data_IF_687448403562
#
_entry.id   IF_687448403562
#
_cell.length_a   1.000
_cell.length_b   1.000
_cell.length_c   1.000
_cell.angle_alpha   90.00
_cell.angle_beta   90.00
_cell.angle_gamma   90.00
#
_symmetry.space_group_name_H-M   'P 1'
#
loop_
_entity.id
_entity.type
_entity.pdbx_description
1 polymer ?
#
# COMPACT_ATOMS: atom_id res chain seq x y z
N UNK A 1 -7.50 -10.37 18.33
CA UNK A 1 -6.24 -10.68 18.46
C UNK A 1 -5.19 -11.19 17.69
N UNK A 2 -5.02 -11.97 16.84
CA UNK A 2 -3.93 -12.61 15.78
C UNK A 2 -4.06 -11.50 14.88
N UNK A 3 -4.76 -10.16 14.25
CA UNK A 3 -4.87 -9.47 13.56
C UNK A 3 -3.82 -8.39 14.07
N UNK A 4 -4.37 -8.02 15.63
CA UNK A 4 -3.71 -7.34 16.08
C UNK A 4 -2.25 -7.57 16.60
N UNK A 5 -1.31 -8.60 16.56
CA UNK A 5 -0.23 -8.84 16.49
C UNK A 5 0.80 -8.38 15.16
N UNK A 6 -0.33 -8.43 13.98
CA UNK A 6 0.23 -8.24 12.82
C UNK A 6 -0.02 -6.75 12.65
N UNK A 7 -0.88 -5.95 13.18
CA UNK A 7 -1.33 -4.60 12.76
C UNK A 7 -0.17 -3.66 13.87
N UNK A 8 -0.05 -4.10 14.89
CA UNK A 8 0.54 -3.40 16.00
C UNK A 8 1.46 -4.01 16.77
N UNK A 9 1.94 -5.45 16.67
CA UNK A 9 2.61 -6.23 17.55
C UNK A 9 3.94 -6.60 17.03
N UNK A 10 4.16 -8.17 17.52
CA UNK A 10 5.40 -8.86 17.14
C UNK A 10 5.55 -8.84 15.88
N UNK A 11 4.32 -9.40 15.27
CA UNK A 11 4.53 -9.49 13.63
C UNK A 11 4.18 -8.31 12.67
N UNK A 12 4.48 -7.34 13.19
CA UNK A 12 4.01 -6.25 12.61
C UNK A 12 4.67 -6.04 10.48
N UNK A 13 6.02 -6.72 11.06
CA UNK A 13 7.00 -7.18 9.15
C UNK A 13 6.01 -8.01 8.93
N UNK A 14 4.87 -8.22 8.96
CA UNK A 14 4.20 -9.29 8.62
C UNK A 14 2.93 -8.72 7.82
N UNK A 15 2.72 -7.59 7.33
CA UNK A 15 1.84 -6.74 6.89
C UNK A 15 1.83 -6.73 5.64
N UNK A 16 0.86 -7.08 5.23
CA UNK A 16 0.44 -6.36 3.68
C UNK A 16 -0.98 -5.85 3.30
N UNK A 17 0.06 -4.54 2.32
CA UNK A 17 -1.06 -3.46 2.05
C UNK A 17 -1.86 -4.12 1.42
N UNK A 18 -3.37 -2.92 1.99
CA UNK A 18 -4.16 -3.86 1.43
C UNK A 18 -5.40 -5.04 1.89
N UNK A 19 -4.67 -5.33 2.58
CA UNK A 19 -5.35 -7.16 3.26
C UNK A 19 -5.12 -7.00 5.14
N UNK A 20 -6.46 -7.45 5.38
CA UNK A 20 -6.51 -7.95 7.03
C UNK A 20 -5.45 -9.25 6.86
N UNK A 21 -4.22 -9.08 7.75
CA UNK A 21 -3.64 -10.10 8.19
C UNK A 21 -3.40 -10.21 9.45
N UNK A 22 -3.63 -11.86 9.36
CA UNK A 22 -3.61 -12.03 11.39
C UNK A 22 -2.45 -13.01 11.31
N UNK A 23 -1.77 -13.36 12.27
CA UNK A 23 -0.35 -13.93 12.36
C UNK A 23 0.11 -13.86 13.79
N UNK A 24 1.39 -14.99 13.92
CA UNK A 24 1.98 -14.98 15.48
C UNK A 24 3.17 -15.93 14.94
N UNK A 25 4.27 -14.87 16.06
CA UNK A 25 5.37 -15.45 15.78
C UNK A 25 5.96 -16.21 16.78
N UNK A 26 6.78 -17.14 16.33
CA UNK A 26 7.66 -18.40 17.41
C UNK A 26 9.26 -18.17 17.36
N UNK A 27 9.87 -18.36 18.51
CA UNK A 27 10.99 -18.61 18.78
C UNK A 27 11.34 -19.46 19.41
N UNK A 28 11.90 -20.34 19.60
CA UNK A 28 12.24 -21.89 20.20
C UNK A 28 13.19 -21.83 20.51
N UNK A 29 14.43 -22.10 21.51
CA UNK A 29 15.57 -22.47 21.52
C UNK A 29 15.50 -24.11 21.30
N UNK A 30 16.71 -24.45 21.04
CA UNK A 30 17.45 -26.11 20.51
C UNK A 30 17.74 -26.71 21.67
N UNK A 31 17.63 -26.04 23.16
CA UNK A 31 18.50 -26.82 24.20
C UNK A 31 19.59 -26.14 24.10
N UNK A 32 19.82 -26.94 24.36
CA UNK A 32 21.95 -26.75 24.98
C UNK A 32 22.98 -26.05 23.81
N UNK A 33 22.91 -26.10 22.80
CA UNK A 33 23.45 -25.43 21.88
C UNK A 33 23.36 -24.14 21.76
N UNK A 34 22.10 -23.21 22.36
CA UNK A 34 21.69 -21.99 22.21
C UNK A 34 21.28 -21.55 20.50
N UNK A 35 20.86 -22.39 19.73
CA UNK A 35 20.53 -22.75 18.57
C UNK A 35 19.12 -22.22 18.84
N UNK A 36 18.36 -21.53 17.54
CA UNK A 36 17.12 -20.90 17.52
C UNK A 36 16.71 -21.50 16.36
N UNK A 37 14.93 -21.25 16.60
CA UNK A 37 14.09 -21.59 15.68
C UNK A 37 13.38 -20.50 15.38
N UNK A 38 13.06 -20.39 14.60
CA UNK A 38 12.55 -19.01 14.38
C UNK A 38 11.58 -18.88 13.31
N UNK A 39 9.82 -18.60 13.68
CA UNK A 39 8.99 -19.13 13.00
C UNK A 39 8.32 -18.14 12.65
N UNK A 40 6.84 -17.80 11.61
CA UNK A 40 5.70 -16.59 11.61
C UNK A 40 4.96 -17.71 10.71
N UNK A 41 3.71 -17.66 11.34
CA UNK A 41 2.47 -18.38 10.81
C UNK A 41 1.79 -16.92 10.54
N UNK A 42 1.08 -16.87 9.34
CA UNK A 42 0.37 -16.01 8.89
C UNK A 42 -0.89 -16.35 8.13
N UNK A 43 -2.44 -15.51 8.37
CA UNK A 43 -3.36 -16.23 7.14
C UNK A 43 -4.31 -14.76 6.85
N UNK A 44 -4.54 -15.46 5.48
CA UNK A 44 -5.29 -13.93 4.81
C UNK A 44 -6.73 -14.30 4.18
N UNK A 45 -7.26 -13.25 3.74
CA UNK A 45 -7.97 -12.60 4.92
C UNK A 45 -8.55 -12.69 6.05
N UNK A 46 -8.09 -12.10 7.19
CA UNK A 46 -8.23 -11.93 8.86
C UNK A 46 -9.74 -12.51 8.68
N UNK A 47 -10.65 -12.18 8.29
CA UNK A 47 -11.67 -11.99 8.54
C UNK A 47 -12.81 -12.87 7.78
N UNK A 48 -11.97 -13.86 6.68
CA UNK A 48 -12.22 -14.71 5.66
C UNK A 48 -11.19 -15.29 5.44
N UNK A 49 -10.43 -16.19 6.04
CA UNK A 49 -9.37 -16.55 6.09
C UNK A 49 -9.01 -17.59 4.58
N UNK A 50 -8.63 -17.60 3.56
CA UNK A 50 -8.45 -18.63 2.33
C UNK A 50 -7.01 -18.76 2.28
N UNK A 51 -6.26 -18.28 2.80
CA UNK A 51 -4.71 -18.66 2.87
C UNK A 51 -3.99 -18.77 3.80
N UNK A 52 -3.43 -19.85 4.27
CA UNK A 52 -2.56 -19.82 5.69
C UNK A 52 -1.10 -20.16 5.23
N UNK A 53 0.01 -19.73 5.66
CA UNK A 53 1.22 -19.45 5.06
C UNK A 53 2.04 -19.68 6.49
N UNK A 54 2.93 -20.80 6.75
CA UNK A 54 3.97 -20.83 7.98
C UNK A 54 5.37 -20.49 7.07
N UNK A 55 6.08 -19.64 7.45
CA UNK A 55 7.07 -19.89 7.23
C UNK A 55 8.08 -20.15 8.31
N UNK A 56 9.25 -21.25 8.82
CA UNK A 56 10.53 -21.45 9.30
C UNK A 56 12.05 -21.45 9.38
N UNK A 57 12.74 -20.66 9.82
CA UNK A 57 13.66 -20.52 9.61
C UNK A 57 15.15 -21.17 10.82
N UNK A 58 15.51 -22.62 10.43
CA UNK A 58 16.09 -22.91 11.39
C UNK A 58 17.91 -22.78 11.48
N UNK A 59 17.88 -22.09 13.02
CA UNK A 59 19.77 -22.00 13.42
C UNK A 59 20.37 -20.89 12.19
N UNK A 60 19.20 -19.62 12.67
CA UNK A 60 19.67 -18.18 11.43
C UNK A 60 20.74 -17.55 12.14
N UNK A 61 21.71 -17.36 11.18
CA UNK A 61 23.07 -16.55 11.78
C UNK A 61 22.53 -15.33 12.46
N UNK A 62 23.20 -15.39 13.94
CA UNK A 62 23.55 -13.91 13.89
C UNK A 62 24.07 -12.49 13.70
N UNK A 63 25.21 -13.12 13.14
CA UNK A 63 25.71 -11.86 12.34
C UNK A 63 24.93 -11.30 11.11
N UNK A 64 23.80 -11.45 11.16
CA UNK A 64 22.91 -10.95 10.06
C UNK A 64 22.39 -9.36 10.44
N UNK A 65 22.90 -8.83 11.65
CA UNK A 65 22.50 -7.50 11.63
C UNK A 65 21.11 -7.06 12.49
N UNK A 66 20.42 -7.96 12.27
CA UNK A 66 18.85 -8.07 13.24
C UNK A 66 18.73 -8.83 13.95
N UNK A 67 17.74 -8.51 15.03
CA UNK A 67 17.43 -9.31 16.00
C UNK A 67 17.07 -10.93 15.32
N UNK A 68 17.46 -11.72 15.89
CA UNK A 68 17.05 -13.32 15.70
C UNK A 68 15.27 -13.66 16.19
N UNK A 69 14.69 -13.45 15.47
CA UNK A 69 13.19 -13.40 15.78
C UNK A 69 12.27 -13.83 14.69
N UNK A 70 11.19 -14.24 14.88
CA UNK A 70 10.37 -14.82 14.18
C UNK A 70 9.75 -13.39 13.37
N UNK A 71 9.63 -12.12 13.93
CA UNK A 71 9.37 -11.13 13.80
C UNK A 71 9.70 -10.68 12.72
N UNK A 72 11.45 -10.37 13.36
CA UNK A 72 12.46 -9.72 12.33
C UNK A 72 12.86 -10.29 11.00
N UNK A 73 13.43 -11.78 11.08
CA UNK A 73 13.33 -12.54 10.30
C UNK A 73 12.59 -12.87 9.25
N UNK A 74 11.35 -13.47 9.85
CA UNK A 74 10.62 -14.66 9.34
C UNK A 74 9.39 -13.87 8.58
N UNK A 75 8.76 -12.51 9.44
CA UNK A 75 8.08 -12.24 8.93
C UNK A 75 7.86 -11.73 7.63
N UNK A 76 9.09 -10.55 7.22
CA UNK A 76 9.13 -9.97 6.08
C UNK A 76 8.97 -10.72 4.91
N UNK A 77 9.62 -12.06 4.98
CA UNK A 77 9.42 -13.35 3.67
C UNK A 77 7.80 -13.67 3.70
N UNK A 78 8.07 -13.81 4.60
CA UNK A 78 5.97 -14.26 4.82
C UNK A 78 5.17 -13.17 3.78
N UNK A 79 5.41 -11.57 4.75
CA UNK A 79 4.65 -10.79 3.75
C UNK A 79 5.07 -11.02 2.49
N UNK A 80 5.88 -10.80 2.06
CA UNK A 80 6.40 -11.02 0.42
C UNK A 80 5.84 -12.17 0.19
N UNK A 81 5.91 -13.37 0.27
CA UNK A 81 4.93 -14.46 0.07
C UNK A 81 3.19 -14.37 -0.06
N UNK A 82 3.20 -13.85 0.75
CA UNK A 82 1.51 -13.55 1.21
C UNK A 82 0.99 -12.66 0.12
N UNK A 83 1.66 -11.61 -0.17
CA UNK A 83 1.72 -10.12 -1.20
C UNK A 83 1.76 -10.62 -2.20
N UNK A 84 2.31 -11.71 -3.50
CA UNK A 84 2.19 -12.28 -4.23
C UNK A 84 0.89 -13.34 -4.40
N UNK A 85 0.55 -14.27 -3.43
CA UNK A 85 0.15 -15.13 -3.18
C UNK A 85 -1.75 -14.36 -3.44
N UNK A 86 -1.90 -13.48 -2.52
CA UNK A 86 -3.38 -12.99 -2.76
C UNK A 86 -3.99 -12.22 -4.10
N UNK A 87 -3.01 -11.52 -4.46
CA UNK A 87 -3.89 -11.31 -6.02
C UNK A 87 -3.76 -12.39 -6.96
N UNK A 88 -2.88 -13.20 -6.92
CA UNK A 88 -2.86 -14.46 -8.18
C UNK A 88 -4.01 -15.42 -7.49
N UNK A 89 -4.80 -15.43 -6.41
CA UNK A 89 -5.99 -15.98 -6.36
C UNK A 89 -7.05 -15.53 -6.63
N UNK A 90 -6.89 -13.97 -6.88
CA UNK A 90 -8.14 -13.50 -7.52
C UNK A 90 -8.63 -12.69 -5.83
N UNK A 91 -7.90 -12.85 -4.93
CA UNK A 91 -8.48 -12.10 -3.92
C UNK A 91 -8.08 -10.34 -3.75
N UNK A 92 -9.05 -9.77 -4.30
CA UNK A 92 -8.81 -8.03 -4.04
C UNK A 92 -8.42 -7.88 -2.78
N UNK A 93 -7.49 -6.30 -3.06
CA UNK A 93 -6.89 -5.64 -2.20
C UNK A 93 -8.12 -4.73 -1.66
N UNK A 94 -8.36 -4.39 -0.22
CA UNK A 94 -9.40 -3.07 0.20
C UNK A 94 -8.19 -2.69 1.38
N UNK A 95 -7.82 -1.20 1.29
CA UNK A 95 -7.36 -0.46 1.62
C UNK A 95 -7.87 0.29 2.56
N UNK A 96 -7.49 0.84 3.58
CA UNK A 96 -7.74 1.38 4.55
C UNK A 96 -7.12 3.15 3.89
N UNK A 97 -7.64 3.97 4.80
CA UNK A 97 -7.52 5.51 4.19
C UNK A 97 -6.04 5.98 4.39
N UNK A 98 -5.58 5.62 5.90
CA UNK A 98 -3.92 5.16 6.14
C UNK A 98 -3.53 4.93 5.15
N UNK A 99 -3.13 3.49 4.77
CA UNK A 99 -2.80 2.80 3.70
C UNK A 99 -2.79 3.58 2.73
N UNK A 100 -3.73 4.49 1.86
CA UNK A 100 -3.89 4.91 0.64
C UNK A 100 -2.92 6.34 0.65
N UNK A 101 -2.32 6.56 1.79
CA UNK A 101 -1.97 7.90 2.39
C UNK A 101 -0.24 7.34 1.65
N UNK A 102 -0.09 7.77 1.08
CA UNK A 102 1.48 7.34 0.25
C UNK A 102 1.19 6.66 -0.54
N UNK A 103 0.71 5.36 -0.74
CA UNK A 103 0.39 4.48 -1.94
C UNK A 103 0.24 4.96 -3.19
N UNK A 104 1.28 5.05 -4.20
CA UNK A 104 1.08 5.27 -5.52
C UNK A 104 -0.42 4.44 -6.18
N UNK A 105 -1.51 5.22 -6.79
CA UNK A 105 -2.70 5.01 -7.04
C UNK A 105 -2.67 4.83 -8.54
N UNK A 106 -3.53 4.31 -9.11
CA UNK A 106 -4.16 4.76 -10.43
C UNK A 106 -5.44 5.60 -10.20
N UNK A 107 -4.93 7.00 -10.77
CA UNK A 107 -6.30 8.08 -11.25
C UNK A 107 -7.23 7.25 -12.20
N UNK A 108 -8.94 6.98 -12.01
CA UNK A 108 -9.56 6.42 -12.61
C UNK A 108 -10.16 7.18 -14.06
N UNK A 109 -9.96 7.02 -14.60
CA UNK A 109 -10.97 7.57 -16.02
C UNK A 109 -12.19 8.12 -15.68
N UNK A 110 -12.16 9.32 -15.92
CA UNK A 110 -14.04 9.89 -15.53
C UNK A 110 -14.31 10.73 -16.52
N UNK A 111 -13.85 10.81 -17.82
CA UNK A 111 -14.45 12.44 -18.54
C UNK A 111 -15.38 11.60 -19.00
N UNK A 112 -16.92 12.18 -19.58
CA UNK A 112 -18.22 11.80 -19.87
C UNK A 112 -18.70 11.39 -18.67
N UNK A 113 -18.72 11.30 -17.36
CA UNK A 113 -19.17 10.93 -16.28
C UNK A 113 -19.83 11.85 -15.75
N UNK A 114 -20.78 12.07 -15.11
CA UNK A 114 -21.34 12.55 -14.04
C UNK A 114 -20.37 13.50 -12.96
N UNK A 115 -20.58 14.43 -12.79
CA UNK A 115 -19.39 15.03 -11.46
C UNK A 115 -19.95 14.03 -10.35
N UNK A 116 -20.54 13.83 -10.14
CA UNK A 116 -21.30 12.95 -8.64
C UNK A 116 -20.67 11.68 -9.06
N UNK A 117 -20.98 11.13 -10.00
CA UNK A 117 -20.04 9.69 -10.00
C UNK A 117 -18.57 9.75 -10.40
N UNK A 118 -18.24 10.88 -10.81
CA UNK A 118 -16.58 11.28 -11.02
C UNK A 118 -15.99 11.41 -9.57
N UNK A 119 -16.61 12.22 -8.61
CA UNK A 119 -16.21 12.11 -7.40
C UNK A 119 -16.23 10.83 -6.66
N UNK A 120 -17.61 10.50 -7.02
CA UNK A 120 -17.68 8.67 -5.78
C UNK A 120 -16.22 8.00 -6.21
N UNK A 121 -15.98 7.62 -7.71
CA UNK A 121 -15.04 6.82 -8.16
C UNK A 121 -13.71 7.31 -7.95
N UNK A 122 -13.39 8.71 -7.52
CA UNK A 122 -11.83 9.14 -7.12
C UNK A 122 -12.12 8.92 -5.70
N UNK A 123 -13.09 9.02 -4.98
CA UNK A 123 -13.05 8.91 -3.23
C UNK A 123 -13.08 7.39 -2.90
N UNK A 124 -13.64 6.80 -3.72
CA UNK A 124 -13.63 5.06 -4.14
C UNK A 124 -11.54 4.57 -3.75
N UNK A 125 -11.20 5.18 -4.73
CA UNK A 125 -9.53 5.50 -4.83
C UNK A 125 -8.45 5.69 -4.06
N UNK A 126 -9.30 6.62 -2.98
CA UNK A 126 -8.61 7.49 -1.84
C UNK A 126 -8.13 8.94 -2.43
N UNK A 127 -8.68 9.45 -4.11
CA UNK A 127 -8.15 10.87 -4.04
C UNK A 127 -9.15 11.70 -3.54
N UNK A 128 -8.47 12.90 -3.30
CA UNK A 128 -9.87 14.18 -3.44
C UNK A 128 -9.79 15.03 -4.48
N UNK A 129 -11.21 15.57 -4.63
CA UNK A 129 -11.26 16.00 -6.22
C UNK A 129 -11.46 17.61 -5.81
N UNK A 130 -10.81 18.65 -7.11
CA UNK A 130 -11.58 19.77 -7.11
C UNK A 130 -12.28 19.89 -8.59
N UNK A 131 -13.98 20.52 -8.52
CA UNK A 131 -14.49 20.39 -9.47
C UNK A 131 -13.91 21.96 -10.13
N UNK A 132 -13.41 22.29 -10.99
CA UNK A 132 -13.65 23.75 -12.15
C UNK A 132 -14.61 23.57 -13.35
N UNK A 133 -15.46 24.66 -13.06
CA UNK A 133 -16.49 24.64 -13.74
C UNK A 133 -17.85 24.61 -13.27
N UNK A 134 -19.11 24.97 -13.76
CA UNK A 134 -20.53 24.76 -13.43
C UNK A 134 -21.27 23.37 -14.13
N UNK A 135 -20.50 22.99 -14.77
CA UNK A 135 -20.85 21.48 -15.67
C UNK A 135 -21.49 20.62 -15.27
N UNK A 136 -22.41 19.94 -15.40
CA UNK A 136 -22.89 18.60 -14.50
C UNK A 136 -22.24 17.13 -15.06
N UNK A 137 -21.23 17.63 -16.60
CA UNK A 137 -20.50 16.64 -16.69
C UNK A 137 -19.16 16.99 -16.70
N UNK A 138 -17.82 15.57 -16.50
CA UNK A 138 -17.00 16.30 -16.44
C UNK A 138 -16.26 16.00 -17.99
N UNK A 139 -15.67 16.96 -18.49
CA UNK A 139 -14.98 17.52 -19.70
C UNK A 139 -13.26 17.02 -19.81
N UNK A 140 -12.92 17.37 -18.99
CA UNK A 140 -11.07 16.58 -18.93
C UNK A 140 -11.03 16.66 -17.12
N UNK A 141 -9.97 16.12 -16.98
CA UNK A 141 -9.19 15.92 -16.23
C UNK A 141 -7.81 16.10 -15.95
N UNK A 142 -7.29 16.37 -14.24
CA UNK A 142 -5.77 16.48 -14.27
C UNK A 142 -5.61 15.88 -13.08
N UNK A 143 -4.72 15.35 -12.92
CA UNK A 143 -4.34 14.09 -13.86
C UNK A 143 -5.05 13.06 -14.42
N UNK A 144 -4.56 13.01 -16.33
CA UNK A 144 -4.88 12.45 -16.39
C UNK A 144 -5.44 10.58 -16.57
N UNK A 145 -6.91 9.80 -16.55
CA UNK A 145 -7.40 8.76 -15.95
C UNK A 145 -5.70 7.90 -16.45
N UNK A 146 -5.28 6.85 -15.85
CA UNK A 146 -4.71 5.91 -15.72
C UNK A 146 -2.90 6.36 -15.06
N UNK A 147 -2.96 8.00 -14.67
CA UNK A 147 -1.86 7.91 -14.34
C UNK A 147 -1.75 7.87 -12.66
N UNK A 148 -0.45 7.21 -12.57
CA UNK A 148 -0.36 6.44 -11.16
C UNK A 148 0.59 8.02 -9.93
N UNK A 149 -0.19 7.90 -9.19
CA UNK A 149 0.39 9.27 -8.22
C UNK A 149 -0.27 8.63 -7.01
N UNK A 150 0.44 9.81 -5.93
CA UNK A 150 0.40 9.21 -4.59
C UNK A 150 -0.87 9.08 -4.16
N UNK A 151 -1.73 8.34 -3.40
CA UNK A 151 -2.75 7.85 -2.36
C UNK A 151 -3.26 9.91 -1.70
N UNK A 152 -4.71 10.16 -1.50
CA UNK A 152 -5.13 11.23 -1.14
C UNK A 152 -4.60 12.62 -2.09
N UNK A 153 -3.98 12.40 -3.14
CA UNK A 153 -3.52 13.20 -4.14
C UNK A 153 -4.90 13.67 -4.56
N UNK A 154 -4.84 15.59 -5.17
CA UNK A 154 -6.22 16.28 -5.59
C UNK A 154 -6.22 15.81 -7.41
N UNK A 155 -7.43 15.38 -7.62
CA UNK A 155 -7.80 15.25 -8.76
C UNK A 155 -8.35 16.62 -9.04
N UNK A 156 -8.05 16.90 -10.04
CA UNK A 156 -9.09 18.11 -10.78
C UNK A 156 -10.05 17.72 -11.75
N UNK A 157 -11.53 18.02 -11.71
CA UNK A 157 -12.54 17.91 -13.15
C UNK A 157 -12.96 18.77 -13.52
N UNK A 158 -12.90 19.11 -14.51
CA UNK A 158 -13.60 20.27 -15.20
C UNK A 158 -14.78 19.72 -15.93
N UNK A 159 -15.19 20.90 -15.43
CA UNK A 159 -16.73 20.40 -15.77
C UNK A 159 -17.27 21.50 -16.68
N UNK A 160 -17.47 21.80 -17.84
CA UNK A 160 -17.36 22.72 -18.66
C UNK A 160 -16.34 24.29 -18.60
N UNK A 161 -15.39 23.89 -17.98
CA UNK A 161 -14.49 24.94 -17.97
C UNK A 161 -13.28 24.70 -18.56
N UNK A 162 -12.34 25.46 -19.26
CA UNK A 162 -11.59 24.86 -19.98
C UNK A 162 -10.43 24.62 -19.17
N UNK A 163 -9.35 23.15 -19.62
CA UNK A 163 -8.06 22.78 -19.05
C UNK A 163 -7.56 23.91 -19.21
N UNK A 164 -6.39 24.94 -18.23
CA UNK A 164 -5.37 25.48 -18.68
C UNK A 164 -4.57 24.40 -19.81
N UNK A 165 -4.27 25.00 -20.64
CA UNK A 165 -2.65 24.62 -21.66
C UNK A 165 -1.53 25.24 -21.23
N UNK A 166 -1.12 25.56 -19.82
CA UNK A 166 0.00 26.05 -19.74
C UNK A 166 1.40 25.21 -19.72
N UNK A 167 1.89 25.38 -20.62
CA UNK A 167 3.12 24.36 -20.61
C UNK A 167 4.32 25.28 -19.16
N UNK A 168 4.65 24.72 -18.66
CA UNK A 168 5.76 24.88 -17.48
C UNK A 168 6.96 24.08 -17.74
N UNK A 169 7.95 24.50 -18.21
CA UNK A 169 9.10 24.22 -18.12
C UNK A 169 9.84 23.59 -16.69
N UNK A 170 9.84 22.26 -16.90
CA UNK A 170 10.35 21.63 -15.35
C UNK A 170 12.26 21.42 -15.64
N UNK A 171 12.42 22.93 -14.45
CA UNK A 171 13.95 22.76 -13.90
C UNK A 171 14.85 21.55 -14.22
N UNK A 172 15.91 21.39 -14.62
CA UNK A 172 16.94 20.38 -14.25
C UNK A 172 16.93 20.63 -12.41
N UNK A 173 16.62 19.16 -11.93
CA UNK A 173 16.54 19.20 -10.02
C UNK A 173 17.54 18.24 -10.07
N UNK A 174 18.53 17.69 -11.21
CA UNK A 174 19.56 16.32 -10.85
C UNK A 174 20.63 17.23 -10.18
N UNK A 175 20.90 16.66 -8.75
CA UNK A 175 22.48 17.45 -8.46
C UNK A 175 21.85 18.25 -7.68
N UNK A 176 20.57 18.86 -7.20
CA UNK A 176 20.05 20.05 -6.49
C UNK A 176 19.80 19.27 -5.07
N UNK A 177 20.09 20.56 -4.07
CA UNK A 177 19.82 20.00 -2.61
C UNK A 177 18.12 19.91 -2.77
N UNK A 178 17.77 19.59 -1.70
CA UNK A 178 15.72 19.33 -1.40
C UNK A 178 15.35 20.27 -1.27
N UNK A 179 16.20 21.38 -0.69
CA UNK A 179 15.55 23.14 -0.28
C UNK A 179 15.75 23.67 -1.42
N UNK A 180 16.42 23.60 -2.58
CA UNK A 180 16.07 24.05 -3.77
C UNK A 180 14.82 23.76 -5.12
N UNK A 181 14.61 22.60 -4.65
CA UNK A 181 13.60 21.57 -5.09
C UNK A 181 12.07 21.76 -4.91
N UNK A 182 11.99 23.12 -3.77
CA UNK A 182 10.53 23.12 -4.04
C UNK A 182 9.90 24.50 -3.70
N UNK A 183 11.06 25.36 -4.49
CA UNK A 183 11.35 27.22 -4.67
C UNK A 183 10.75 27.02 -6.45
#
# INVERSE_FOLDING_TARGET
CLEYVVSDGTGRNGQVKGYRVGGKTGTADKGQTGDLVVSFVSFAPADDPQVIILVTMDTPSRSAGTSVSGGSMVAPVNSKIMADILPYLGIEPTYSAEELLGADTTVPYVIGSTVEDARSRMEARGFTCKVVGSGGTVTDQTPAGGAVIPGKSTVILYAGAEKPNTMYTVPQLVGKTAAVSYT
#
